data_IF_982951641899
#
_entry.id   IF_982951641899
#
_cell.length_a   1.000
_cell.length_b   1.000
_cell.length_c   1.000
_cell.angle_alpha   90.00
_cell.angle_beta   90.00
_cell.angle_gamma   90.00
#
_symmetry.space_group_name_H-M   'P 1'
#
loop_
_entity.id
_entity.type
_entity.pdbx_description
1 polymer ?
#
# COMPACT_ATOMS: atom_id res chain seq x y z
N UNK A 1 5.85 -17.12 17.63
CA UNK A 1 4.48 -17.63 16.45
C UNK A 1 4.69 -16.45 15.67
N UNK A 2 3.36 -15.39 15.90
CA UNK A 2 2.80 -14.41 14.68
C UNK A 2 4.20 -14.05 14.07
N UNK A 3 5.13 -13.45 15.07
CA UNK A 3 6.33 -13.20 14.02
C UNK A 3 6.96 -13.47 13.10
N UNK A 4 7.19 -15.03 13.26
CA UNK A 4 7.56 -15.91 12.10
C UNK A 4 6.65 -16.14 11.15
N UNK A 5 5.51 -16.20 10.79
CA UNK A 5 4.09 -15.84 10.09
C UNK A 5 4.13 -14.62 9.70
N UNK A 6 4.46 -13.47 10.37
CA UNK A 6 4.78 -12.01 9.51
C UNK A 6 5.36 -11.92 8.64
N UNK A 7 7.17 -12.52 9.46
CA UNK A 7 8.72 -12.50 8.53
C UNK A 7 8.12 -13.30 7.28
N UNK A 8 7.59 -14.40 7.10
CA UNK A 8 7.15 -14.83 5.79
C UNK A 8 6.87 -14.18 4.46
N UNK A 9 5.41 -12.85 5.14
CA UNK A 9 4.88 -11.69 4.57
C UNK A 9 5.58 -10.93 4.28
N UNK A 10 6.64 -10.46 5.34
CA UNK A 10 7.43 -9.19 5.09
C UNK A 10 8.63 -9.34 5.89
N UNK A 11 9.79 -8.61 5.14
CA UNK A 11 10.58 -8.36 5.79
C UNK A 11 11.02 -7.34 6.64
N UNK A 12 11.69 -7.40 7.90
CA UNK A 12 10.65 -6.68 9.04
C UNK A 12 12.18 -5.39 9.00
N UNK A 13 12.84 -5.60 8.41
CA UNK A 13 14.04 -4.53 8.14
C UNK A 13 14.04 -3.17 7.81
N UNK A 14 13.06 -3.60 6.15
CA UNK A 14 12.66 -2.48 5.53
C UNK A 14 11.50 -2.45 4.97
N UNK A 15 10.41 -3.62 5.68
CA UNK A 15 8.85 -3.32 5.26
C UNK A 15 8.73 -4.20 3.76
N UNK A 16 9.48 -4.70 2.97
CA UNK A 16 9.30 -5.27 1.79
C UNK A 16 8.72 -6.42 1.73
N UNK A 17 7.33 -6.48 1.73
CA UNK A 17 6.52 -7.70 1.25
C UNK A 17 7.01 -8.87 0.04
N UNK A 18 7.18 -10.05 0.81
CA UNK A 18 8.06 -11.56 -0.08
C UNK A 18 7.40 -11.55 -1.10
N UNK A 19 5.80 -11.95 -0.84
CA UNK A 19 5.18 -12.73 -1.98
C UNK A 19 5.26 -11.92 -3.75
N UNK A 20 5.71 -12.78 -4.96
CA UNK A 20 5.67 -12.09 -5.70
C UNK A 20 4.20 -11.61 -6.31
N UNK A 21 3.38 -12.50 -5.68
CA UNK A 21 1.90 -12.02 -6.45
C UNK A 21 1.33 -10.17 -5.67
N UNK A 22 2.06 -9.97 -4.68
CA UNK A 22 2.24 -8.19 -4.47
C UNK A 22 2.75 -7.54 -4.63
N UNK A 23 3.32 -7.59 -5.65
CA UNK A 23 4.91 -6.88 -6.40
C UNK A 23 3.84 -6.33 -7.98
N UNK A 24 4.13 -5.23 -8.60
CA UNK A 24 3.98 -5.02 -9.90
C UNK A 24 5.01 -4.53 -10.66
N UNK A 25 5.12 -4.24 -12.25
CA UNK A 25 5.88 -3.12 -12.55
C UNK A 25 5.13 -2.12 -12.46
N UNK A 26 5.80 -1.28 -11.88
CA UNK A 26 5.14 0.58 -11.95
C UNK A 26 5.26 1.08 -13.70
N UNK A 27 4.29 1.76 -14.34
CA UNK A 27 4.05 1.95 -15.63
C UNK A 27 4.91 3.14 -16.14
N UNK A 28 6.00 3.25 -16.82
CA UNK A 28 6.98 3.99 -17.37
C UNK A 28 6.46 5.99 -17.15
N UNK A 29 5.13 5.90 -17.87
CA UNK A 29 4.90 7.37 -17.61
C UNK A 29 4.30 7.24 -16.10
N UNK A 30 3.66 6.20 -14.86
CA UNK A 30 3.72 6.62 -13.30
C UNK A 30 4.32 6.87 -13.03
N UNK A 31 6.08 6.33 -13.20
CA UNK A 31 7.33 6.62 -12.95
C UNK A 31 7.83 8.00 -13.43
N UNK A 32 7.17 8.31 -14.34
CA UNK A 32 7.62 10.31 -15.03
C UNK A 32 7.24 11.02 -14.15
N UNK A 33 5.64 10.62 -13.94
CA UNK A 33 5.02 11.53 -13.26
C UNK A 33 5.13 11.78 -11.82
N UNK A 34 5.61 10.44 -11.25
CA UNK A 34 6.19 10.81 -9.94
C UNK A 34 7.51 11.17 -9.60
N UNK A 35 8.50 11.47 -10.64
CA UNK A 35 9.69 12.06 -10.48
C UNK A 35 9.46 13.16 -10.58
N UNK A 36 8.32 13.96 -11.28
CA UNK A 36 7.99 14.97 -11.65
C UNK A 36 7.55 15.71 -9.98
N UNK A 37 6.68 15.09 -9.42
CA UNK A 37 5.96 15.19 -8.25
C UNK A 37 6.86 15.26 -7.13
N UNK A 38 7.77 14.25 -6.73
CA UNK A 38 9.27 14.33 -6.18
C UNK A 38 9.78 15.20 -6.20
N UNK A 39 10.32 15.89 -7.34
CA UNK A 39 11.12 16.97 -7.73
C UNK A 39 10.48 18.55 -7.03
N UNK A 40 9.27 18.47 -7.58
CA UNK A 40 8.11 19.24 -7.26
C UNK A 40 7.65 19.55 -5.55
N UNK A 41 8.16 18.32 -5.11
CA UNK A 41 7.32 18.13 -3.23
C UNK A 41 8.90 18.38 -2.50
N UNK A 42 9.59 17.54 -2.79
CA UNK A 42 10.81 17.26 -2.05
C UNK A 42 10.54 16.88 -0.67
N UNK A 43 11.17 17.02 0.06
CA UNK A 43 10.80 17.06 1.89
C UNK A 43 9.32 17.48 2.03
N UNK A 44 8.27 18.18 1.28
CA UNK A 44 7.34 18.12 1.41
C UNK A 44 6.26 16.30 1.77
N UNK A 45 6.79 15.14 0.25
CA UNK A 45 6.46 13.98 0.54
C UNK A 45 6.63 13.46 1.87
N UNK A 46 7.46 13.69 2.91
CA UNK A 46 7.39 12.82 4.24
C UNK A 46 6.83 13.94 4.99
N UNK A 47 7.12 15.42 4.65
CA UNK A 47 6.87 16.26 5.83
C UNK A 47 5.56 16.50 6.50
N UNK A 48 4.33 16.16 6.09
CA UNK A 48 3.16 15.95 5.94
C UNK A 48 2.69 14.96 7.01
N UNK A 49 3.40 13.97 7.58
CA UNK A 49 2.80 13.17 8.64
C UNK A 49 3.36 13.91 9.70
N UNK A 50 2.56 13.49 10.78
CA UNK A 50 2.36 14.30 12.68
C UNK A 50 4.01 13.52 12.73
N UNK A 51 5.09 13.57 12.92
CA UNK A 51 6.36 12.67 13.24
C UNK A 51 6.84 13.34 14.31
N UNK A 52 6.93 12.29 15.44
CA UNK A 52 7.25 12.58 16.88
C UNK A 52 9.07 12.35 16.71
N UNK A 53 10.02 13.25 17.53
CA UNK A 53 11.12 13.57 17.39
C UNK A 53 12.05 12.57 17.31
N UNK A 54 13.15 12.74 16.25
CA UNK A 54 13.72 11.87 15.98
C UNK A 54 13.32 10.34 14.68
N UNK A 55 12.15 10.23 14.88
CA UNK A 55 11.63 9.61 14.01
C UNK A 55 11.57 10.25 11.73
N UNK A 56 12.12 9.03 11.68
CA UNK A 56 12.34 9.41 10.49
C UNK A 56 11.77 8.51 9.27
N UNK A 57 11.23 9.00 8.37
CA UNK A 57 10.51 8.06 6.69
C UNK A 57 11.77 6.99 6.62
N UNK A 58 11.10 5.54 6.09
CA UNK A 58 11.42 4.62 5.71
C UNK A 58 12.58 4.62 4.63
N UNK A 59 12.84 6.28 4.07
CA UNK A 59 13.65 6.89 2.80
C UNK A 59 13.71 8.14 3.27
N UNK A 60 14.51 8.84 2.63
CA UNK A 60 15.33 10.27 2.57
C UNK A 60 15.25 10.46 0.89
N UNK A 61 14.82 9.19 0.05
CA UNK A 61 14.32 9.95 -1.91
C UNK A 61 12.61 9.69 -1.92
N UNK A 62 12.22 11.13 -2.08
CA UNK A 62 10.78 11.66 -2.26
C UNK A 62 10.41 10.75 -3.43
N UNK A 63 10.84 10.07 -4.44
CA UNK A 63 10.73 9.28 -5.31
C UNK A 63 9.97 7.74 -4.73
N UNK A 64 11.47 7.42 -4.18
CA UNK A 64 10.65 6.04 -3.33
C UNK A 64 9.79 6.40 -2.35
N UNK A 65 9.48 6.95 -1.44
CA UNK A 65 8.51 7.16 -1.01
C UNK A 65 7.11 7.71 -1.51
N UNK A 66 7.21 8.36 -2.37
CA UNK A 66 6.18 8.09 -3.39
C UNK A 66 5.49 6.81 -4.37
N UNK A 67 6.58 6.07 -4.57
CA UNK A 67 6.26 4.81 -5.03
C UNK A 67 5.76 3.83 -3.83
N UNK A 68 6.33 3.82 -2.98
CA UNK A 68 6.43 2.74 -1.33
C UNK A 68 4.64 2.79 -0.82
N UNK A 69 4.06 4.92 -1.32
CA UNK A 69 2.93 5.26 -1.61
C UNK A 69 1.44 4.53 -1.83
N UNK A 70 2.30 4.61 -3.06
CA UNK A 70 1.33 4.80 -4.94
C UNK A 70 1.48 3.36 -5.24
N UNK A 71 2.38 2.39 -5.65
CA UNK A 71 2.82 1.04 -6.40
C UNK A 71 3.52 0.33 -5.73
N UNK A 72 3.57 0.29 -4.71
CA UNK A 72 4.31 -0.70 -3.60
C UNK A 72 2.90 -1.29 -2.55
N UNK A 73 2.99 -3.07 -2.64
CA UNK A 73 2.16 -3.35 -1.29
C UNK A 73 3.07 -2.51 0.20
N UNK A 74 1.87 -2.64 0.93
CA UNK A 74 2.35 -2.37 2.38
C UNK A 74 1.09 -3.03 3.33
N UNK A 75 1.77 -3.53 4.37
CA UNK A 75 1.20 -3.88 5.39
C UNK A 75 0.90 -3.17 6.45
N UNK A 76 -0.01 -3.01 7.31
CA UNK A 76 -0.29 -2.91 8.79
C UNK A 76 -0.68 -4.00 9.27
N UNK A 77 -0.72 -3.84 10.94
CA UNK A 77 -1.63 -4.37 11.73
C UNK A 77 -2.35 -3.43 12.70
N UNK A 78 -3.92 -3.75 12.36
CA UNK A 78 -4.35 -2.38 12.14
C UNK A 78 -5.43 -3.01 13.89
N UNK A 79 -5.54 -4.17 14.40
CA UNK A 79 -6.31 -4.55 15.52
C UNK A 79 -5.35 -6.18 15.77
N UNK A 80 -5.46 -6.27 17.65
CA UNK A 80 -5.27 -7.59 17.71
C UNK A 80 -6.09 -8.04 18.73
N UNK A 81 -6.53 -9.73 19.32
CA UNK A 81 -7.80 -9.90 19.76
C UNK A 81 -6.64 -11.27 20.80
N UNK A 82 -6.94 -11.34 21.86
CA UNK A 82 -5.96 -12.01 22.99
C UNK A 82 -5.08 -11.61 23.83
N UNK A 83 -5.03 -10.25 23.36
CA UNK A 83 -3.68 -9.42 24.08
C UNK A 83 -4.72 -9.11 25.31
N UNK A 84 -4.35 -9.44 26.59
CA UNK A 84 -4.71 -7.86 27.29
C UNK A 84 -3.87 -6.72 27.58
N UNK A 85 -4.83 -5.89 28.08
CA UNK A 85 -4.28 -4.89 28.54
C UNK A 85 -3.55 -4.49 29.18
N UNK A 86 -1.80 -3.55 29.23
CA UNK A 86 -0.77 -3.70 29.22
C UNK A 86 -1.00 -3.63 31.37
N UNK A 87 -1.34 -3.02 31.61
CA UNK A 87 -1.93 -2.72 33.26
C UNK A 87 -2.33 -3.93 33.85
N UNK A 88 -2.76 -4.92 32.95
CA UNK A 88 -3.77 -6.46 33.29
C UNK A 88 -2.40 -7.67 32.87
N UNK A 89 -1.48 -7.33 32.33
CA UNK A 89 -1.08 -8.39 31.22
C UNK A 89 0.09 -8.98 32.67
N UNK A 90 -0.23 -10.44 32.65
CA UNK A 90 0.90 -10.98 33.87
C UNK A 90 1.83 -12.24 32.70
N UNK A 91 3.00 -12.48 33.38
CA UNK A 91 3.83 -13.30 32.83
C UNK A 91 3.16 -14.88 32.29
N UNK A 92 2.22 -15.02 31.66
CA UNK A 92 1.25 -16.33 31.41
C UNK A 92 1.91 -16.25 29.91
N UNK A 93 1.49 -17.35 29.65
CA UNK A 93 1.20 -18.23 27.85
C UNK A 93 0.04 -17.91 27.57
N UNK A 94 -0.21 -17.20 26.11
CA UNK A 94 -1.59 -16.60 25.54
C UNK A 94 -2.09 -18.02 25.17
N UNK A 95 -3.57 -18.68 25.05
CA UNK A 95 -3.66 -19.74 24.64
C UNK A 95 -4.26 -19.06 23.13
N UNK A 96 -4.59 -18.30 22.88
CA UNK A 96 -4.71 -17.77 21.43
C UNK A 96 -4.35 -16.38 21.00
N UNK A 97 -3.81 -16.00 19.66
CA UNK A 97 -4.22 -14.34 19.55
C UNK A 97 -4.09 -14.48 18.07
N UNK A 98 -5.14 -13.18 17.74
CA UNK A 98 -5.44 -12.90 16.50
C UNK A 98 -4.91 -11.37 16.09
N UNK A 99 -4.87 -11.48 14.59
CA UNK A 99 -3.93 -10.16 14.44
C UNK A 99 -5.01 -9.58 12.56
N UNK A 100 -5.31 -8.29 13.12
CA UNK A 100 -6.47 -7.67 11.76
C UNK A 100 -4.96 -7.14 11.09
N UNK A 101 -5.17 -7.87 10.15
CA UNK A 101 -3.65 -7.14 8.78
C UNK A 101 -4.69 -6.31 7.77
N UNK A 102 -3.89 -4.96 7.45
CA UNK A 102 -4.42 -4.41 6.69
C UNK A 102 -3.48 -4.41 5.61
N UNK A 103 -3.41 -5.23 4.28
CA UNK A 103 -3.23 -4.55 3.15
C UNK A 103 -3.40 -3.65 2.60
N UNK A 104 -2.25 -2.41 1.76
CA UNK A 104 -2.81 -2.04 -0.01
C UNK A 104 -2.05 -2.68 -0.65
N UNK A 105 -2.80 -2.99 -1.95
CA UNK A 105 -2.22 -3.91 -2.71
C UNK A 105 -1.82 -2.37 -4.05
N UNK A 106 -1.09 -2.65 -5.02
CA UNK A 106 -0.68 -2.01 -6.21
C UNK A 106 -2.21 -2.04 -6.80
N UNK A 107 -2.61 -0.93 -7.78
CA UNK A 107 -3.58 -0.49 -8.34
C UNK A 107 -3.65 -1.86 -9.57
N UNK A 108 -2.37 -2.04 -10.21
CA UNK A 108 -2.65 -3.48 -11.14
C UNK A 108 -2.42 -4.50 -10.39
N UNK A 109 -2.56 -4.89 -9.18
CA UNK A 109 -2.47 -5.62 -8.63
C UNK A 109 -3.72 -6.87 -8.32
N UNK A 110 -3.92 -7.98 -8.64
CA UNK A 110 -4.87 -8.75 -8.62
C UNK A 110 -5.50 -8.95 -7.14
N UNK A 111 -6.47 -8.76 -6.54
CA UNK A 111 -6.73 -8.91 -5.02
C UNK A 111 -7.08 -10.72 -4.73
N UNK A 112 -7.67 -10.99 -5.67
CA UNK A 112 -8.03 -12.50 -4.72
C UNK A 112 -6.80 -13.42 -5.06
N UNK A 113 -5.47 -12.85 -6.33
CA UNK A 113 -4.30 -13.85 -6.53
C UNK A 113 -3.39 -13.76 -4.82
N UNK A 114 -3.62 -12.17 -4.82
CA UNK A 114 -3.32 -11.45 -3.76
C UNK A 114 -3.26 -12.53 -2.57
N UNK A 115 -4.84 -12.41 -2.20
CA UNK A 115 -5.63 -12.75 -1.06
C UNK A 115 -5.07 -14.89 -1.22
N UNK A 116 -5.38 -15.31 -2.20
CA UNK A 116 -4.86 -16.88 -1.88
C UNK A 116 -3.88 -17.07 -1.82
N UNK A 117 -2.35 -16.36 -2.32
CA UNK A 117 -1.07 -16.01 -2.11
C UNK A 117 -0.90 -16.17 -0.61
N UNK A 118 -1.61 -14.93 0.42
CA UNK A 118 -1.41 -14.65 1.34
C UNK A 118 -1.73 -16.12 2.69
N UNK A 119 -3.26 -16.63 1.85
CA UNK A 119 -3.57 -17.46 3.01
C UNK A 119 -2.85 -18.65 3.05
N UNK A 120 -2.33 -19.15 1.56
CA UNK A 120 -1.11 -20.63 1.21
C UNK A 120 0.42 -20.15 2.16
N UNK A 121 0.66 -18.81 2.11
CA UNK A 121 1.75 -18.50 3.07
C UNK A 121 1.99 -18.80 4.21
N UNK A 122 0.98 -18.18 4.91
CA UNK A 122 0.61 -18.49 6.03
C UNK A 122 0.37 -19.50 6.77
N UNK A 123 -1.12 -20.31 6.06
CA UNK A 123 -1.27 -21.62 6.88
C UNK A 123 -0.58 -22.94 6.35
N UNK A 124 0.22 -22.76 5.31
CA UNK A 124 1.23 -23.86 5.17
C UNK A 124 2.39 -23.92 5.91
N UNK A 125 2.83 -25.28 6.64
CA UNK A 125 3.58 -25.54 7.73
C UNK A 125 3.84 -24.80 8.53
N UNK A 126 2.82 -25.14 9.36
CA UNK A 126 2.65 -24.18 10.51
C UNK A 126 3.98 -24.12 11.58
N UNK A 127 4.59 -23.05 12.32
CA UNK A 127 5.76 -23.59 13.60
C UNK A 127 5.29 -24.36 14.28
N UNK A 128 5.78 -25.44 14.97
CA UNK A 128 5.14 -26.17 15.67
C UNK A 128 4.01 -26.99 16.13
N UNK A 129 3.82 -27.07 14.47
CA UNK A 129 2.49 -28.19 14.53
C UNK A 129 1.02 -26.55 15.20
N UNK A 130 1.06 -25.55 15.31
CA UNK A 130 0.37 -24.68 15.93
C UNK A 130 -1.12 -24.12 14.84
N UNK A 131 -1.88 -23.98 15.30
CA UNK A 131 -3.16 -23.93 14.08
C UNK A 131 -3.22 -22.54 13.38
N UNK A 132 -3.06 -22.51 12.49
CA UNK A 132 -3.11 -20.80 12.08
C UNK A 132 -4.56 -20.65 10.70
N UNK A 133 -4.89 -20.19 11.05
CA UNK A 133 -6.34 -19.43 10.19
C UNK A 133 -5.80 -17.86 9.61
N UNK A 134 -5.95 -18.22 8.29
CA UNK A 134 -6.63 -17.12 7.47
C UNK A 134 -7.28 -16.39 7.07
N UNK A 135 -8.71 -15.38 7.57
CA UNK A 135 -9.50 -15.22 6.22
C UNK A 135 -9.64 -13.94 5.70
N UNK A 136 -9.57 -13.97 4.85
CA UNK A 136 -9.50 -12.76 3.71
C UNK A 136 -10.60 -11.79 4.08
N UNK A 137 -10.94 -10.45 4.07
CA UNK A 137 -11.82 -9.35 3.81
C UNK A 137 -12.27 -9.36 2.57
N UNK A 138 -13.15 -8.45 1.85
CA UNK A 138 -13.69 -8.56 0.53
C UNK A 138 -12.51 -7.97 -0.18
N UNK A 139 -11.63 -8.89 -1.22
CA UNK A 139 -10.74 -8.31 -2.29
C UNK A 139 -11.32 -7.12 -2.68
N UNK A 140 -10.63 -5.89 -2.77
CA UNK A 140 -10.94 -4.68 -3.65
C UNK A 140 -9.65 -4.75 -4.12
N UNK A 141 -9.63 -4.24 -5.59
CA UNK A 141 -9.30 -3.86 -7.22
C UNK A 141 -8.99 -2.87 -6.80
N UNK A 142 -7.51 -2.21 -7.02
CA UNK A 142 -6.99 -1.11 -6.88
C UNK A 142 -7.52 -0.10 -8.16
N UNK A 143 -6.44 0.99 -8.90
CA UNK A 143 -7.21 1.25 -10.36
C UNK A 143 -6.02 2.15 -10.23
N UNK A 144 -5.69 2.10 -12.07
CA UNK A 144 -4.72 2.77 -13.00
C UNK A 144 -5.55 3.58 -13.74
N UNK A 145 -5.08 5.24 -14.20
CA UNK A 145 -6.20 5.50 -14.62
C UNK A 145 -5.26 5.45 -16.41
N UNK A 146 -6.24 5.21 -17.24
CA UNK A 146 -5.35 5.38 -18.60
C UNK A 146 -5.14 6.36 -18.73
N UNK A 147 -3.76 6.65 -19.98
CA UNK A 147 -3.14 7.65 -20.58
C UNK A 147 -4.49 8.62 -20.73
N UNK A 148 -3.89 10.28 -20.46
CA UNK A 148 -4.71 10.91 -20.79
C UNK A 148 -5.12 11.25 -22.31
N UNK A 149 -6.54 11.58 -22.99
CA UNK A 149 -6.21 12.09 -24.72
C UNK A 149 -5.40 13.30 -24.38
N UNK A 150 -4.90 13.85 -24.99
CA UNK A 150 -4.03 15.14 -25.76
C UNK A 150 -4.74 16.39 -25.31
N UNK A 151 -6.36 16.51 -25.82
CA UNK A 151 -7.14 17.73 -25.45
C UNK A 151 -7.18 17.33 -23.53
N UNK A 152 -7.37 16.42 -23.04
CA UNK A 152 -7.36 16.42 -21.39
C UNK A 152 -5.90 17.01 -20.65
N UNK A 153 -4.72 16.54 -21.30
CA UNK A 153 -3.81 16.77 -20.76
C UNK A 153 -3.76 18.30 -20.64
N UNK A 154 -3.85 18.94 -22.18
CA UNK A 154 -3.52 20.37 -22.34
C UNK A 154 -4.67 21.36 -21.46
N UNK A 155 -5.45 20.55 -20.97
CA UNK A 155 -7.24 21.51 -20.84
C UNK A 155 -6.41 21.53 -19.33
N UNK A 156 -6.11 20.75 -18.52
CA UNK A 156 -5.51 20.55 -16.77
C UNK A 156 -4.01 21.36 -16.84
N UNK A 157 -2.99 21.49 -17.93
CA UNK A 157 -1.77 22.16 -17.65
C UNK A 157 -2.67 23.81 -17.83
N UNK A 158 -3.11 24.05 -18.55
CA UNK A 158 -3.80 25.17 -19.34
C UNK A 158 -4.72 25.90 -17.76
N UNK A 159 -5.35 24.90 -17.16
CA UNK A 159 -6.08 25.42 -15.96
C UNK A 159 -5.02 25.58 -14.83
N UNK A 160 -4.07 24.89 -14.74
CA UNK A 160 -2.96 25.38 -13.77
C UNK A 160 -2.26 26.23 -13.78
N UNK A 161 -1.89 26.43 -14.92
CA UNK A 161 -1.41 27.50 -15.45
C UNK A 161 -2.06 28.69 -15.22
N UNK A 162 -3.32 29.06 -15.73
CA UNK A 162 -4.27 30.27 -15.57
C UNK A 162 -4.46 30.73 -13.83
N UNK A 163 -4.37 29.49 -13.11
CA UNK A 163 -5.29 29.42 -11.82
C UNK A 163 -3.92 30.05 -10.74
N UNK A 164 -2.87 29.17 -11.13
CA UNK A 164 -1.68 29.04 -9.62
C UNK A 164 -0.48 29.05 -10.64
N UNK A 165 -0.52 29.53 -11.81
CA UNK A 165 0.51 30.22 -12.70
C UNK A 165 1.87 28.82 -12.76
N UNK A 166 1.70 27.88 -12.38
CA UNK A 166 2.50 26.50 -13.02
C UNK A 166 1.93 25.29 -13.16
N UNK A 167 2.29 24.77 -14.03
CA UNK A 167 1.93 23.77 -14.85
C UNK A 167 1.70 22.54 -13.58
N UNK A 168 0.60 21.73 -13.96
CA UNK A 168 -0.34 20.77 -13.45
C UNK A 168 0.30 19.54 -13.06
N UNK A 169 0.53 19.03 -11.76
CA UNK A 169 1.37 17.77 -11.25
C UNK A 169 0.48 16.28 -11.02
N UNK A 170 0.94 15.27 -12.10
CA UNK A 170 -0.11 14.42 -11.54
C UNK A 170 0.34 13.21 -10.36
N UNK A 171 -0.25 13.38 -9.25
CA UNK A 171 -0.12 11.89 -8.12
C UNK A 171 -0.61 11.05 -8.03
N UNK A 172 -0.22 9.41 -7.76
CA UNK A 172 -1.25 8.54 -7.22
C UNK A 172 -1.97 8.99 -5.91
N UNK A 173 -2.72 8.10 -5.17
CA UNK A 173 -3.15 8.25 -4.09
C UNK A 173 -3.09 6.72 -3.51
N UNK A 174 -2.65 6.50 -2.24
CA UNK A 174 -2.22 5.65 -1.50
C UNK A 174 -3.66 5.00 -0.85
N UNK A 175 -4.51 5.51 -0.46
CA UNK A 175 -6.07 5.05 -0.19
C UNK A 175 -6.77 4.17 -1.33
N UNK A 176 -7.93 3.87 -1.47
CA UNK A 176 -8.93 3.10 -2.26
C UNK A 176 -9.85 3.99 -2.15
N UNK A 177 -10.23 4.24 -3.35
CA UNK A 177 -11.67 4.53 -3.50
C UNK A 177 -12.18 3.14 -4.89
N UNK A 178 -12.98 2.17 -4.35
CA UNK A 178 -13.39 1.33 -5.24
C UNK A 178 -14.59 1.72 -6.29
N UNK A 179 -15.25 2.77 -6.01
CA UNK A 179 -15.90 4.01 -7.43
C UNK A 179 -14.95 3.48 -8.14
N UNK A 180 -13.75 4.03 -8.44
CA UNK A 180 -12.65 4.18 -9.63
C UNK A 180 -12.52 2.95 -10.84
N UNK A 181 -12.15 1.90 -9.46
CA UNK A 181 -12.65 0.74 -10.39
C UNK A 181 -13.13 0.13 -11.15
N UNK A 182 -14.52 0.51 -10.34
CA UNK A 182 -15.72 -0.02 -10.92
C UNK A 182 -15.92 1.09 -12.03
N UNK A 183 -16.06 1.93 -12.14
CA UNK A 183 -16.01 2.81 -13.30
C UNK A 183 -15.14 2.83 -14.77
N UNK A 184 -13.65 2.61 -14.16
CA UNK A 184 -13.00 1.96 -15.33
C UNK A 184 -13.52 0.68 -15.91
N UNK A 185 -13.80 -0.16 -15.35
CA UNK A 185 -14.34 -1.64 -15.99
C UNK A 185 -15.43 -1.63 -16.65
N UNK A 186 -16.38 -0.79 -15.99
CA UNK A 186 -17.67 -0.13 -17.04
C UNK A 186 -17.39 0.77 -18.27
N UNK A 187 -16.59 1.46 -18.42
CA UNK A 187 -16.18 2.43 -19.53
C UNK A 187 -15.02 1.83 -19.95
N UNK A 188 -14.69 1.33 -20.22
CA UNK A 188 -13.02 1.05 -20.63
C UNK A 188 -12.31 2.01 -21.97
N UNK A 189 -13.42 2.51 -22.51
CA UNK A 189 -13.23 3.54 -23.80
C UNK A 189 -13.44 4.84 -23.68
N UNK A 190 -13.66 5.27 -22.32
CA UNK A 190 -13.93 6.86 -22.31
C UNK A 190 -12.55 7.08 -21.70
#
# INVERSE_FOLDING_TARGET
MAQLLLERLEDPRDGTLRPAALAVNVPADRLAQIRTAAGALGGAVAGKLPWLHGVRALSDDPVELLINSTWKATLSVTGADGLPPTVSAGNVLLPALTLKLSLRLPPTCDPRRAAHAIKDLLERDPPYGAQVRFEPGTPTAGWNAPSFAPWLANSIDSASRRIYGRGAVHVGCGGSIPFMAMLGERFPRT
#
